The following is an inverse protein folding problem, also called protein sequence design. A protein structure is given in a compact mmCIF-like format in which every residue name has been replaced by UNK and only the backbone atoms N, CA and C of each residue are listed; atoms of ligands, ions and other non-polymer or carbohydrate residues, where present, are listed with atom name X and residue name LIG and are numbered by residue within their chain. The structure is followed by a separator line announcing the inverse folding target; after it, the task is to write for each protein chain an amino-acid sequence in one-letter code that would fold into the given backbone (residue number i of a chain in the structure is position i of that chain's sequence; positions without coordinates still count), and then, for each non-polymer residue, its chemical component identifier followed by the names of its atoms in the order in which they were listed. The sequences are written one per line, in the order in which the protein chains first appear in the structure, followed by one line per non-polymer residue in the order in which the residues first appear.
data_IF_138703969655
#
_entry.id   IF_138703969655
#
_cell.length_a   1.000
_cell.length_b   1.000
_cell.length_c   1.000
_cell.angle_alpha   90.00
_cell.angle_beta   90.00
_cell.angle_gamma   90.00
#
_symmetry.space_group_name_H-M   'P 1'
#
loop_
_entity.id
_entity.type
_entity.pdbx_description
1 polymer ?
#
# COMPACT_ATOMS: atom_id res chain seq x y z
N UNK A 1 -3.18 -12.14 -15.92
CA UNK A 1 -3.08 -11.04 -14.82
C UNK A 1 -3.62 -9.43 -15.56
N UNK A 2 -4.02 -9.08 -15.16
CA UNK A 2 -4.06 -7.58 -15.34
C UNK A 2 -2.59 -6.61 -15.41
N UNK A 3 -2.65 -5.62 -15.97
CA UNK A 3 -2.00 -4.29 -15.80
C UNK A 3 -1.74 -4.01 -14.33
N UNK A 4 -0.42 -3.76 -13.96
CA UNK A 4 0.09 -3.69 -12.52
C UNK A 4 -0.59 -2.16 -12.17
N UNK A 5 -1.11 -1.74 -11.37
CA UNK A 5 -1.13 -0.57 -10.65
C UNK A 5 -0.45 0.30 -10.13
N UNK A 6 0.16 1.41 -10.24
CA UNK A 6 0.58 2.12 -9.39
C UNK A 6 -0.30 3.06 -8.43
N UNK A 7 0.81 2.99 -6.71
CA UNK A 7 -0.07 3.16 -5.92
C UNK A 7 1.32 4.41 -5.52
N UNK A 8 1.36 5.57 -5.69
CA UNK A 8 2.37 6.75 -5.33
C UNK A 8 1.97 6.51 -3.47
N UNK A 9 3.06 6.41 -2.66
CA UNK A 9 3.12 7.26 -1.78
C UNK A 9 3.51 8.67 -0.98
N UNK A 10 2.35 9.19 -0.83
CA UNK A 10 2.57 10.64 -0.44
C UNK A 10 3.52 10.46 0.47
N UNK A 11 4.00 10.22 0.85
CA UNK A 11 5.02 10.01 2.28
C UNK A 11 6.28 10.62 2.21
N UNK A 12 6.40 10.52 0.63
CA UNK A 12 7.65 11.00 0.08
C UNK A 12 7.45 12.25 -1.01
N UNK A 13 6.01 12.65 -0.82
CA UNK A 13 5.95 14.45 -1.48
C UNK A 13 6.40 15.80 -0.95
N UNK A 14 6.39 16.71 -1.64
CA UNK A 14 6.28 17.53 -1.08
C UNK A 14 5.21 17.98 -0.15
N UNK A 15 4.79 17.75 1.35
CA UNK A 15 3.79 17.91 2.37
C UNK A 15 3.60 19.51 2.11
N UNK A 16 4.30 20.77 1.93
CA UNK A 16 4.14 21.95 1.66
C UNK A 16 2.94 22.12 0.56
N UNK A 17 3.17 21.23 -0.21
CA UNK A 17 2.51 21.05 -1.82
C UNK A 17 1.78 20.41 -2.60
N UNK A 18 1.36 19.32 -1.33
CA UNK A 18 0.72 18.29 -1.40
C UNK A 18 -0.97 18.08 -2.98
N UNK A 19 -1.50 19.53 -2.47
CA UNK A 19 -2.55 19.08 -3.81
C UNK A 19 -1.96 19.50 -5.29
N UNK A 20 -0.32 20.12 -4.97
CA UNK A 20 -0.06 19.99 -6.63
C UNK A 20 0.31 18.75 -7.18
N UNK A 21 0.94 18.23 -5.98
CA UNK A 21 1.74 16.71 -6.15
C UNK A 21 0.98 15.58 -6.20
N UNK A 22 -0.32 15.09 -5.90
CA UNK A 22 -1.81 14.67 -5.85
C UNK A 22 -2.44 14.61 -7.64
N UNK A 23 -2.52 16.11 -8.02
CA UNK A 23 -3.11 16.21 -9.47
C UNK A 23 -1.70 16.05 -9.91
N UNK A 24 -0.52 16.56 -10.19
CA UNK A 24 0.57 15.97 -10.98
C UNK A 24 0.35 14.49 -11.14
N UNK A 25 0.36 13.42 -10.27
CA UNK A 25 -0.17 12.08 -10.19
C UNK A 25 -1.08 11.62 -10.77
N UNK A 26 -2.13 11.88 -10.41
CA UNK A 26 -3.45 12.04 -11.28
C UNK A 26 -3.61 12.25 -12.40
N UNK A 27 -2.92 13.63 -12.86
CA UNK A 27 -2.69 13.63 -14.76
C UNK A 27 -1.72 12.67 -15.60
N UNK A 28 -0.67 12.41 -14.37
CA UNK A 28 0.06 10.85 -15.03
C UNK A 28 -0.38 9.75 -15.15
N UNK A 29 -1.57 9.52 -14.55
CA UNK A 29 -2.39 8.37 -14.42
C UNK A 29 -1.78 7.25 -14.05
N UNK A 30 -1.50 7.58 -12.33
CA UNK A 30 -1.91 6.37 -11.90
C UNK A 30 -2.65 5.89 -11.36
N UNK A 31 -2.99 4.95 -10.99
CA UNK A 31 -4.06 4.22 -10.22
C UNK A 31 -4.91 4.58 -8.65
N UNK A 32 -4.26 5.05 -7.89
CA UNK A 32 -4.62 5.28 -6.64
C UNK A 32 -3.58 6.32 -5.97
N UNK A 33 -3.68 6.36 -4.56
CA UNK A 33 -3.31 7.00 -4.14
C UNK A 33 -2.81 6.62 -2.64
N UNK A 34 -1.62 6.58 -2.18
CA UNK A 34 -0.94 5.51 -1.15
C UNK A 34 -0.81 6.09 0.03
N UNK A 35 -1.56 5.97 1.30
CA UNK A 35 -1.44 6.91 2.06
C UNK A 35 -0.82 6.20 3.69
N UNK A 36 0.24 6.49 4.08
CA UNK A 36 1.02 5.56 5.32
C UNK A 36 0.80 6.54 6.51
N UNK A 37 -0.02 6.16 7.08
CA UNK A 37 -0.69 6.42 8.72
C UNK A 37 0.58 5.41 9.55
N UNK A 38 1.10 6.38 10.46
CA UNK A 38 1.79 5.86 11.29
C UNK A 38 2.16 6.75 12.52
N UNK A 39 2.00 6.03 14.27
CA UNK A 39 1.85 6.31 15.37
C UNK A 39 2.74 6.90 16.38
N UNK A 40 3.63 6.33 15.54
CA UNK A 40 5.07 6.90 16.25
C UNK A 40 5.36 5.45 17.65
N UNK A 41 4.48 4.75 17.64
CA UNK A 41 4.56 3.73 18.37
C UNK A 41 4.78 2.15 17.51
N UNK A 42 3.86 1.65 16.77
CA UNK A 42 4.03 0.58 15.67
C UNK A 42 5.89 1.07 14.73
N UNK A 43 5.62 1.82 14.62
CA UNK A 43 6.95 2.57 14.10
C UNK A 43 7.66 3.65 14.48
N UNK A 44 8.71 4.01 14.47
CA UNK A 44 9.16 5.29 15.50
C UNK A 44 8.71 6.58 14.46
N UNK A 45 8.32 6.79 13.67
CA UNK A 45 7.87 7.98 13.07
C UNK A 45 6.45 8.01 13.40
N UNK A 46 6.00 9.46 13.48
CA UNK A 46 4.68 9.69 13.48
C UNK A 46 4.25 10.19 12.08
N UNK A 47 3.00 10.01 11.45
CA UNK A 47 2.67 10.58 10.42
C UNK A 47 1.59 11.93 9.86
N UNK A 48 0.57 11.26 10.10
CA UNK A 48 -0.79 12.14 9.84
C UNK A 48 -2.11 10.82 10.12
N UNK A 49 -3.14 11.54 10.71
CA UNK A 49 -4.44 10.60 11.28
C UNK A 49 -5.55 10.88 10.18
N UNK A 50 -6.76 11.00 10.49
CA UNK A 50 -7.93 11.06 9.38
C UNK A 50 -8.47 12.28 8.73
N UNK A 51 -7.81 13.36 9.62
CA UNK A 51 -7.69 14.72 9.16
C UNK A 51 -7.33 14.79 7.84
N UNK A 52 -5.66 14.64 7.58
CA UNK A 52 -5.37 14.20 6.31
C UNK A 52 -5.89 13.29 5.07
N UNK A 53 -6.37 12.75 5.58
CA UNK A 53 -6.99 11.72 4.49
C UNK A 53 -8.20 12.67 3.75
N UNK A 54 -9.02 13.51 5.20
CA UNK A 54 -10.56 13.93 4.52
C UNK A 54 -9.78 15.33 3.80
N UNK A 55 -8.66 15.65 3.83
CA UNK A 55 -8.08 17.00 2.91
C UNK A 55 -7.71 16.15 1.32
N UNK A 56 -7.00 15.13 1.47
CA UNK A 56 -6.26 14.47 0.18
C UNK A 56 -7.60 14.19 -0.46
N UNK A 57 -8.88 13.62 0.19
CA UNK A 57 -9.76 13.06 -0.45
C UNK A 57 -10.28 14.48 -1.42
N UNK A 58 -10.43 15.27 -0.96
CA UNK A 58 -11.01 16.72 -1.61
C UNK A 58 -10.51 17.22 -2.87
N UNK A 59 -8.84 16.65 -2.97
CA UNK A 59 -7.83 16.89 -4.24
C UNK A 59 -8.44 16.06 -5.21
N UNK A 60 -8.56 14.62 -4.73
CA UNK A 60 -8.65 13.90 -6.06
C UNK A 60 -9.68 12.55 -5.74
N UNK A 61 -10.09 12.29 -7.13
CA UNK A 61 -11.10 11.12 -7.08
C UNK A 61 -10.53 9.91 -7.34
N UNK A 62 -9.30 9.80 -7.36
CA UNK A 62 -8.62 8.79 -7.20
C UNK A 62 -9.26 7.04 -6.24
N UNK A 63 -8.67 6.12 -6.14
CA UNK A 63 -9.26 5.23 -4.86
C UNK A 63 -7.61 5.86 -3.45
N UNK A 64 -7.92 5.93 -2.61
CA UNK A 64 -7.76 6.16 -1.90
C UNK A 64 -6.78 4.74 -1.05
N UNK A 65 -5.82 4.59 -0.71
CA UNK A 65 -5.21 3.32 -0.35
C UNK A 65 -4.59 3.59 1.20
N UNK A 66 -4.95 3.68 2.32
CA UNK A 66 -5.21 3.97 3.62
C UNK A 66 -4.58 2.51 4.06
N UNK A 67 -2.74 2.81 4.13
CA UNK A 67 -2.15 1.79 5.08
C UNK A 67 -1.57 2.46 6.83
N UNK A 68 -2.52 1.05 7.48
CA UNK A 68 -2.47 1.38 8.91
C UNK A 68 -1.17 1.04 9.54
N UNK A 69 -0.01 1.64 9.79
CA UNK A 69 1.08 0.79 10.79
C UNK A 69 0.92 1.85 11.74
N UNK A 70 -0.24 1.57 13.23
CA UNK A 70 -0.48 1.98 14.00
C UNK A 70 -1.15 0.82 14.57
N UNK A 71 -0.63 0.40 16.29
CA UNK A 71 -1.22 -0.22 17.39
C UNK A 71 -2.51 -0.02 17.53
N UNK A 72 -3.33 -0.93 17.55
CA UNK A 72 -4.57 -1.41 18.16
C UNK A 72 -5.45 -0.37 16.58
N UNK A 73 -5.42 -0.97 15.41
CA UNK A 73 -6.19 -0.39 14.52
C UNK A 73 -7.38 0.04 13.95
N UNK A 74 -8.37 -1.05 15.20
CA UNK A 74 -9.86 -1.18 15.35
C UNK A 74 -10.52 0.48 16.03
N UNK A 75 -9.38 0.96 16.63
CA UNK A 75 -9.73 2.70 17.41
C UNK A 75 -10.14 3.19 16.31
N UNK A 76 -9.73 3.02 15.35
CA UNK A 76 -9.93 4.17 14.33
C UNK A 76 -10.09 3.79 12.39
N UNK A 77 -10.83 2.74 12.72
CA UNK A 77 -11.48 2.15 11.31
C UNK A 77 -12.26 3.32 10.68
N UNK A 78 -13.48 3.35 11.55
CA UNK A 78 -14.45 4.30 11.54
C UNK A 78 -14.44 5.73 10.90
N UNK A 79 -13.10 5.80 11.66
CA UNK A 79 -12.56 7.61 11.62
C UNK A 79 -11.84 7.63 10.24
N UNK A 80 -10.94 7.01 9.57
CA UNK A 80 -10.47 6.45 8.17
C UNK A 80 -11.76 6.60 7.11
N UNK A 81 -12.17 5.13 7.78
CA UNK A 81 -13.50 5.13 6.31
C UNK A 81 -14.54 6.37 6.34
N UNK A 82 -14.54 6.96 7.07
CA UNK A 82 -15.29 8.40 7.07
C UNK A 82 -14.50 9.57 6.32
N UNK A 83 -13.21 9.64 6.53
CA UNK A 83 -12.62 10.57 5.85
C UNK A 83 -12.13 10.47 4.64
N UNK A 84 -12.73 9.28 3.95
CA UNK A 84 -12.57 9.31 2.87
C UNK A 84 -11.85 8.20 2.17
N UNK A 85 -10.99 7.42 3.07
CA UNK A 85 -10.42 5.73 2.87
C UNK A 85 -11.37 4.73 1.45
N UNK A 86 -10.60 4.21 0.53
CA UNK A 86 -11.82 3.44 0.04
C UNK A 86 -10.73 2.19 0.36
N UNK A 87 -9.45 1.67 0.37
CA UNK A 87 -9.40 0.75 0.79
C UNK A 87 -8.52 0.84 2.15
N UNK A 88 -8.39 0.03 3.28
CA UNK A 88 -8.29 0.49 4.55
C UNK A 88 -7.25 -0.92 5.10
N UNK A 89 -5.98 -0.82 4.87
CA UNK A 89 -5.07 -2.08 5.13
C UNK A 89 -4.77 -1.85 6.51
N UNK A 90 -4.74 -3.07 7.47
CA UNK A 90 -4.38 -3.57 8.97
C UNK A 90 -2.92 -4.17 8.91
N UNK A 91 -2.10 -3.65 9.81
CA UNK A 91 -1.28 -4.94 9.60
C UNK A 91 -1.29 -6.28 10.80
N UNK A 92 -1.57 -7.28 10.53
CA UNK A 92 -1.76 -8.27 11.34
C UNK A 92 -1.02 -8.62 12.50
N UNK A 93 0.81 -7.64 13.09
CA UNK A 93 0.93 -7.23 14.07
C UNK A 93 0.52 -6.17 15.10
N UNK A 94 -0.55 -5.76 14.43
CA UNK A 94 -1.07 -4.44 15.11
C UNK A 94 -1.84 -4.18 16.21
N UNK A 95 -2.60 -5.59 15.84
CA UNK A 95 -3.91 -6.15 16.83
C UNK A 95 -4.16 -7.48 17.47
N UNK A 96 -4.47 -7.99 18.74
CA UNK A 96 -4.40 -9.16 18.80
C UNK A 96 -5.56 -9.82 17.89
N UNK A 97 -6.77 -8.84 16.98
CA UNK A 97 -7.80 -10.02 16.73
C UNK A 97 -7.86 -9.18 14.75
N UNK A 98 -6.71 -9.91 14.30
CA UNK A 98 -6.79 -9.01 12.72
C UNK A 98 -8.14 -9.27 11.80
N UNK A 99 -8.39 -10.87 12.27
CA UNK A 99 -9.87 -11.10 11.87
C UNK A 99 -11.29 -10.08 12.17
N UNK A 100 -11.26 -9.40 13.20
CA UNK A 100 -12.29 -8.55 13.69
C UNK A 100 -11.87 -7.48 12.54
N UNK A 101 -10.62 -6.81 12.83
CA UNK A 101 -10.72 -5.46 12.11
C UNK A 101 -10.81 -5.85 10.45
N UNK A 102 -10.64 -6.71 9.43
CA UNK A 102 -10.89 -7.15 8.43
C UNK A 102 -12.18 -7.12 8.49
N UNK A 103 -13.25 -7.77 9.40
CA UNK A 103 -14.64 -7.80 8.71
C UNK A 103 -15.31 -6.46 9.68
N UNK A 104 -14.99 -5.55 9.88
CA UNK A 104 -14.99 -3.92 10.48
C UNK A 104 -14.76 -3.35 9.66
N UNK A 105 -13.92 -3.56 8.70
CA UNK A 105 -13.17 -2.67 7.54
C UNK A 105 -14.64 -2.76 6.39
N UNK A 106 -14.88 -3.67 6.15
CA UNK A 106 -16.28 -4.56 5.28
C UNK A 106 -17.03 -4.34 5.85
N UNK A 107 -17.55 -4.23 6.98
CA UNK A 107 -18.64 -3.77 7.60
C UNK A 107 -18.95 -1.98 7.52
N UNK A 108 -18.37 -1.64 7.19
CA UNK A 108 -17.77 0.08 7.01
C UNK A 108 -17.77 0.38 5.42
N UNK A 109 -18.12 -0.79 4.73
CA UNK A 109 -18.27 -0.85 3.30
C UNK A 109 -17.16 -0.41 2.47
N UNK A 110 -16.41 -0.82 3.41
CA UNK A 110 -14.38 -0.09 2.26
C UNK A 110 -13.68 -1.47 1.74
N UNK A 111 -12.65 -1.58 1.48
CA UNK A 111 -12.04 -2.62 0.45
C UNK A 111 -11.29 -3.18 2.44
N UNK A 112 -10.85 -4.12 2.19
CA UNK A 112 -9.90 -4.37 3.37
C UNK A 112 -8.81 -5.25 3.28
N UNK A 113 -8.08 -4.65 3.54
CA UNK A 113 -6.26 -4.90 3.39
C UNK A 113 -5.86 -5.85 4.98
N UNK A 114 -4.98 -6.74 4.79
CA UNK A 114 -3.61 -7.02 5.47
C UNK A 114 -2.69 -6.78 4.91
N UNK A 115 -1.65 -6.24 5.69
CA UNK A 115 -0.22 -6.51 5.76
C UNK A 115 0.46 -7.53 6.53
N UNK A 116 1.65 -7.61 5.96
CA UNK A 116 2.55 -8.04 6.86
C UNK A 116 4.20 -7.86 6.88
N UNK A 117 4.89 -7.54 8.16
CA UNK A 117 6.37 -7.58 7.81
C UNK A 117 7.04 -8.28 7.35
N UNK A 118 8.28 -7.68 6.77
CA UNK A 118 9.62 -8.90 6.07
C UNK A 118 9.48 -9.95 7.20
N UNK A 119 9.48 -9.47 8.58
CA UNK A 119 9.99 -10.92 9.69
C UNK A 119 8.77 -11.79 9.60
N UNK A 120 7.43 -11.64 9.37
CA UNK A 120 6.22 -12.26 9.72
C UNK A 120 5.94 -13.64 8.86
N UNK A 121 5.68 -14.47 9.43
CA UNK A 121 5.42 -15.64 8.46
C UNK A 121 4.43 -15.37 7.08
N UNK A 122 4.50 -15.90 6.14
CA UNK A 122 3.04 -15.88 5.11
C UNK A 122 1.42 -16.26 5.78
N UNK A 123 2.00 -17.36 6.62
CA UNK A 123 1.09 -18.32 7.35
C UNK A 123 -0.10 -17.37 8.01
N UNK A 124 0.60 -16.18 7.99
CA UNK A 124 -1.14 -15.24 8.74
C UNK A 124 -1.46 -14.45 7.70
N UNK A 125 -1.56 -14.76 6.90
CA UNK A 125 -2.72 -14.41 5.22
C UNK A 125 -3.43 -15.88 5.64
N UNK A 126 -2.58 -16.83 5.68
CA UNK A 126 -3.79 -17.92 5.31
C UNK A 126 -5.53 -18.28 5.57
N UNK A 127 -5.57 -17.65 6.91
CA UNK A 127 -6.65 -17.92 7.64
C UNK A 127 -7.45 -16.34 7.27
N UNK A 128 -7.00 -15.24 6.74
CA UNK A 128 -8.12 -14.11 6.29
C UNK A 128 -8.02 -14.03 4.99
N UNK A 129 -7.41 -14.81 4.19
CA UNK A 129 -6.97 -14.47 2.39
C UNK A 129 -8.27 -14.91 1.79
N UNK A 130 -9.38 -15.93 2.59
CA UNK A 130 -10.58 -15.43 1.56
C UNK A 130 -11.32 -14.45 1.74
N UNK A 131 -11.64 -13.26 2.60
CA UNK A 131 -11.97 -12.40 3.01
C UNK A 131 -11.14 -11.02 2.10
N UNK A 132 -9.87 -10.97 2.33
CA UNK A 132 -9.31 -9.80 1.79
C UNK A 132 -9.38 -9.87 0.37
N UNK A 133 -9.57 -8.13 0.45
CA UNK A 133 -9.61 -7.15 -0.78
C UNK A 133 -8.17 -7.37 -1.30
N UNK A 134 -7.30 -6.79 -0.23
CA UNK A 134 -5.56 -6.43 -0.49
C UNK A 134 -4.72 -7.57 0.19
N UNK A 135 -3.77 -7.76 -0.02
CA UNK A 135 -2.68 -8.81 0.96
C UNK A 135 -1.32 -8.12 0.32
N UNK A 136 -1.23 -7.27 1.55
CA UNK A 136 0.23 -6.32 1.44
C UNK A 136 1.06 -6.46 2.10
N UNK A 137 2.86 -7.13 1.07
CA UNK A 137 3.53 -7.75 1.77
C UNK A 137 4.96 -6.64 1.70
N UNK A 138 4.76 -6.16 2.73
CA UNK A 138 6.09 -5.20 2.79
C UNK A 138 7.27 -5.85 2.14
N UNK A 139 8.06 -4.99 1.59
CA UNK A 139 9.57 -5.44 0.98
C UNK A 139 10.60 -4.61 1.47
N UNK A 140 9.98 -3.60 2.67
CA UNK A 140 10.98 -2.75 3.27
C UNK A 140 10.39 -2.86 4.80
N UNK A 141 11.31 -3.00 6.20
CA UNK A 141 10.70 -2.82 7.54
C UNK A 141 9.59 -1.10 7.37
N UNK A 142 8.62 -1.27 7.92
CA UNK A 142 7.71 -0.33 8.20
C UNK A 142 8.88 0.96 8.59
N UNK A 143 8.27 2.42 7.91
CA UNK A 143 8.54 3.39 9.36
C UNK A 143 9.18 4.65 8.08
N UNK A 144 10.01 4.57 7.81
CA UNK A 144 10.39 5.48 6.27
C UNK A 144 10.52 5.17 4.85
N UNK A 145 10.56 6.02 4.10
CA UNK A 145 10.62 6.03 2.50
C UNK A 145 12.39 5.95 2.26
N UNK A 146 12.59 5.84 0.81
CA UNK A 146 13.84 5.95 0.26
C UNK A 146 14.96 4.36 0.86
N UNK A 147 14.05 3.33 1.55
CA UNK A 147 14.83 2.00 1.51
C UNK A 147 14.88 1.09 0.48
N UNK A 148 16.12 0.63 1.02
CA UNK A 148 16.31 -0.76 -0.49
C UNK A 148 15.56 -1.70 -0.02
N UNK A 149 14.70 -2.11 -1.38
CA UNK A 149 13.89 -3.40 -1.57
C UNK A 149 15.15 -4.76 -0.93
N UNK A 150 14.21 -5.54 -0.25
CA UNK A 150 14.67 -6.81 0.25
C UNK A 150 14.88 -8.01 -0.84
N UNK A 151 15.73 -8.47 -0.88
CA UNK A 151 15.96 -9.65 -2.48
C UNK A 151 15.11 -10.69 -1.55
N UNK A 152 14.70 -11.18 -0.51
CA UNK A 152 13.98 -12.25 0.41
C UNK A 152 12.34 -12.11 -0.23
N UNK A 153 11.86 -10.50 -0.13
CA UNK A 153 10.48 -10.17 -0.64
C UNK A 153 10.12 -10.68 -2.05
N UNK A 154 10.87 -10.92 -2.82
CA UNK A 154 10.43 -11.74 -4.51
C UNK A 154 9.98 -13.15 -4.17
N UNK A 155 10.82 -13.97 -3.30
CA UNK A 155 10.53 -15.13 -3.01
C UNK A 155 9.36 -15.32 -2.51
N UNK A 156 9.07 -14.11 -1.44
CA UNK A 156 7.77 -14.16 -0.47
C UNK A 156 6.55 -13.42 -1.22
N UNK A 157 7.07 -12.65 -2.52
CA UNK A 157 5.61 -12.46 -3.52
C UNK A 157 5.28 -13.73 -4.52
N UNK A 158 6.11 -14.55 -4.51
CA UNK A 158 6.27 -15.98 -5.41
C UNK A 158 5.05 -17.14 -4.52
N UNK A 159 5.33 -16.88 -3.12
CA UNK A 159 4.78 -17.98 -2.72
C UNK A 159 3.12 -17.12 -1.82
N UNK A 160 3.17 -15.99 -1.63
CA UNK A 160 1.95 -15.37 -1.44
C UNK A 160 1.30 -15.58 -2.66
N UNK A 161 1.80 -15.22 -3.73
CA UNK A 161 1.24 -15.61 -5.37
C UNK A 161 0.13 -17.07 -5.29
N UNK A 162 1.22 -18.12 -5.28
CA UNK A 162 0.35 -19.25 -4.74
C UNK A 162 -0.57 -19.55 -4.02
N UNK A 163 -0.31 -18.64 -2.93
CA UNK A 163 -1.21 -19.23 -1.74
C UNK A 163 -2.82 -18.35 -1.93
N UNK A 164 -2.41 -16.90 -2.65
CA UNK A 164 -3.64 -16.34 -3.58
C UNK A 164 -4.48 -16.88 -4.16
N UNK A 165 -3.55 -17.55 -5.15
CA UNK A 165 -4.39 -18.01 -6.56
C UNK A 165 -5.22 -19.60 -6.17
N UNK A 166 -5.17 -20.19 -4.81
CA UNK A 166 -5.43 -21.18 -4.32
C UNK A 166 -6.67 -20.61 -3.52
N UNK A 167 -6.42 -19.62 -2.66
CA UNK A 167 -7.70 -19.28 -1.28
C UNK A 167 -8.61 -18.10 -2.53
N UNK A 168 -7.85 -17.46 -2.75
CA UNK A 168 -9.17 -16.21 -3.56
C UNK A 168 -7.83 -15.47 -4.56
N UNK A 169 -8.22 -16.24 -5.47
CA UNK A 169 -7.84 -15.03 -7.06
C UNK A 169 -8.21 -13.73 -7.36
N UNK A 170 -9.44 -13.18 -6.90
CA UNK A 170 -9.44 -12.34 -6.54
C UNK A 170 -8.84 -10.91 -5.87
N UNK A 171 -8.42 -11.57 -5.13
CA UNK A 171 -7.48 -10.38 -3.60
C UNK A 171 -6.24 -10.13 -4.63
N UNK A 172 -6.56 -8.65 -4.87
CA UNK A 172 -4.59 -8.16 -4.69
C UNK A 172 -3.52 -7.99 -4.07
N UNK A 173 -2.60 -8.76 -5.22
CA UNK A 173 -1.60 -8.47 -3.66
C UNK A 173 -0.37 -6.67 -3.90
N UNK A 174 -0.12 -6.54 -3.37
CA UNK A 174 0.36 -5.14 -3.05
C UNK A 174 1.79 -5.47 -2.60
N UNK A 175 2.76 -4.59 -3.39
CA UNK A 175 3.99 -5.25 -2.37
C UNK A 175 4.08 -3.10 -2.44
N UNK A 176 5.18 -2.64 -1.06
CA UNK A 176 5.33 -1.55 -0.63
C UNK A 176 7.19 -1.66 0.26
N UNK A 177 7.53 -0.59 -0.27
CA UNK A 177 8.88 -0.54 -0.06
C UNK A 177 10.04 -0.97 -0.83
N UNK A 178 11.04 0.46 -1.32
CA UNK A 178 11.89 -0.12 -2.37
C UNK A 178 11.53 -0.32 -3.90
N UNK A 179 10.48 -0.19 -4.33
CA UNK A 179 9.79 0.09 -5.75
C UNK A 179 10.89 1.15 -6.20
N UNK A 180 11.38 0.77 -7.34
CA UNK A 180 12.07 1.37 -8.29
C UNK A 180 11.73 1.33 -9.60
N UNK A 181 12.48 1.83 -10.82
CA UNK A 181 12.87 1.34 -12.42
C UNK A 181 13.44 -0.43 -12.44
N UNK A 182 14.54 -0.64 -11.52
CA UNK A 182 15.45 -1.96 -11.06
C UNK A 182 14.56 -2.94 -10.35
N UNK A 183 13.60 -2.71 -9.53
CA UNK A 183 13.03 -3.84 -8.55
C UNK A 183 10.94 -4.15 -9.14
N UNK A 184 10.79 -2.82 -9.76
CA UNK A 184 9.06 -3.50 -10.41
C UNK A 184 8.85 -4.54 -11.31
N UNK A 185 9.84 -4.64 -12.05
CA UNK A 185 9.66 -5.88 -13.03
C UNK A 185 9.83 -6.90 -12.02
N UNK A 186 10.63 -7.05 -11.10
CA UNK A 186 10.69 -8.42 -10.72
C UNK A 186 9.95 -8.85 -9.83
N UNK A 187 9.14 -7.45 -8.71
CA UNK A 187 7.89 -7.53 -8.20
C UNK A 187 6.91 -8.06 -8.88
N UNK A 188 6.81 -7.66 -9.74
CA UNK A 188 5.41 -8.19 -11.09
C UNK A 188 5.75 -9.41 -11.74
N UNK A 189 6.38 -10.15 -11.64
CA UNK A 189 7.09 -11.08 -12.64
C UNK A 189 7.29 -12.52 -10.78
N UNK A 190 7.40 -11.51 -9.81
CA UNK A 190 6.87 -12.72 -8.46
C UNK A 190 5.42 -12.78 -8.31
N UNK A 191 4.33 -11.60 -8.49
CA UNK A 191 3.02 -12.11 -8.14
C UNK A 191 2.43 -10.51 -8.14
N UNK A 192 3.53 -9.61 -7.19
CA UNK A 192 2.66 -8.26 -7.24
C UNK A 192 1.66 -7.43 -8.15
N UNK A 193 0.19 -7.30 -8.41
CA UNK A 193 -0.50 -6.57 -8.83
C UNK A 193 -0.78 -5.02 -8.73
N UNK A 194 -0.40 -4.78 -7.18
CA UNK A 194 0.34 -3.02 -7.18
C UNK A 194 1.39 -3.14 -6.52
N UNK A 195 1.92 -1.94 -6.78
CA UNK A 195 3.05 -1.88 -6.46
C UNK A 195 3.17 -0.74 -5.60
N UNK A 196 3.47 -0.34 -4.61
CA UNK A 196 3.45 1.16 -3.97
C UNK A 196 5.08 2.00 -4.04
N UNK A 197 5.01 2.88 -4.99
CA UNK A 197 6.07 3.77 -5.17
C UNK A 197 6.26 5.39 -4.27
N UNK A 198 6.91 5.30 -3.17
CA UNK A 198 6.94 6.99 -3.02
C UNK A 198 8.02 7.61 -3.73
N UNK A 199 9.47 7.58 -3.26
CA UNK A 199 10.44 8.53 -3.80
C UNK A 199 11.06 7.97 -5.21
N UNK A 200 10.29 6.90 -6.00
CA UNK A 200 10.44 6.61 -7.56
C UNK A 200 9.57 7.64 -8.18
N UNK A 201 8.73 8.17 -8.09
CA UNK A 201 7.64 8.94 -8.45
C UNK A 201 7.78 10.28 -8.04
N UNK A 202 7.88 10.28 -6.58
CA UNK A 202 8.18 12.03 -6.19
C UNK A 202 9.31 12.18 -5.51
N UNK A 203 10.15 13.01 -6.47
CA UNK A 203 11.70 12.96 -6.69
C UNK A 203 11.63 14.27 -7.84
N UNK A 204 13.00 15.10 -7.93
CA UNK A 204 13.11 16.01 -8.34
C UNK A 204 13.20 15.73 -10.38
N UNK A 205 12.27 15.00 -10.47
CA UNK A 205 11.44 14.82 -12.11
C UNK A 205 10.31 15.33 -11.80
N UNK A 206 9.45 15.00 -13.23
CA UNK A 206 8.15 15.32 -13.69
C UNK A 206 7.48 13.82 -12.69
N UNK A 207 6.29 13.77 -12.07
CA UNK A 207 5.39 12.43 -11.96
C UNK A 207 5.47 11.69 -12.98
N UNK A 208 4.74 12.11 -14.18
CA UNK A 208 4.83 11.82 -15.75
C UNK A 208 5.54 11.10 -15.73
N UNK A 209 7.00 11.69 -16.10
CA UNK A 209 8.36 10.57 -16.26
C UNK A 209 8.66 9.68 -15.91
N UNK A 210 8.57 9.73 -14.54
CA UNK A 210 9.09 8.86 -13.35
C UNK A 210 8.00 7.73 -13.92
N UNK A 211 6.76 7.61 -13.73
CA UNK A 211 5.74 6.66 -14.19
C UNK A 211 5.69 6.24 -15.10
N UNK A 212 6.35 6.91 -16.16
CA UNK A 212 6.91 6.66 -17.55
C UNK A 212 7.78 5.76 -17.84
N UNK A 213 8.80 5.79 -16.88
CA UNK A 213 10.39 4.80 -16.64
C UNK A 213 9.57 3.61 -16.12
N UNK A 214 9.11 3.58 -14.84
CA UNK A 214 8.59 2.43 -13.97
C UNK A 214 7.67 1.36 -15.41
N UNK A 215 6.81 2.15 -15.99
CA UNK A 215 6.15 1.22 -17.03
C UNK A 215 6.92 0.70 -17.98
N UNK A 216 7.64 1.18 -18.16
CA UNK A 216 8.85 1.18 -19.72
C UNK A 216 9.67 -0.41 -18.59
N UNK A 217 9.74 -0.52 -17.39
CA UNK A 217 10.95 -1.03 -17.03
C UNK A 217 9.93 -2.86 -17.09
N UNK A 218 8.68 -2.27 -16.90
CA UNK A 218 7.60 -3.85 -16.77
C UNK A 218 7.79 -4.07 -18.13
N UNK A 219 8.24 -3.83 -19.60
CA UNK A 219 8.56 -4.35 -20.91
C UNK A 219 9.51 -5.11 -20.73
N UNK A 220 10.65 -5.12 -19.74
CA UNK A 220 12.09 -5.89 -19.72
C UNK A 220 11.84 -6.77 -18.65
#
# INVERSE_FOLDING_TARGET
MGPVRFAPSILTADLARLEEAIREAEAAGVDWIHLDVMDGVFVPNLTFGPLLVEAVRRVTSLPLDVHLMIIQPERYLEDFAQAGADHITVHFEATYHPHRAVQKVKELGKKAGLAVNPGTPLEAFEPLLPDLDLALLMSVNPGFGGQRYLPTATERLRRLKAMRDRLNPACLIVVDGGINRDTVAEARRAGADVAVAGSALFNDKPVAENLKALRLALLG
#
